data_IF_571715307926
#
_entry.id   IF_571715307926
#
_cell.length_a   1.000
_cell.length_b   1.000
_cell.length_c   1.000
_cell.angle_alpha   90.00
_cell.angle_beta   90.00
_cell.angle_gamma   90.00
#
_symmetry.space_group_name_H-M   'P 1'
#
loop_
_entity.id
_entity.type
_entity.pdbx_description
1 polymer ?
#
# COMPACT_ATOMS: atom_id res chain seq x y z
N UNK A 1 21.30 1.26 -7.23
CA UNK A 1 21.25 0.41 -6.17
C UNK A 1 20.62 -1.03 -6.17
N UNK A 2 20.88 -2.38 -5.61
CA UNK A 2 20.29 -3.31 -6.03
C UNK A 2 18.94 -3.46 -5.76
N UNK A 3 18.33 -4.09 -6.46
CA UNK A 3 16.15 -3.85 -6.81
C UNK A 3 16.05 -4.52 -5.30
N UNK A 4 16.23 -5.13 -4.68
CA UNK A 4 15.76 -6.03 -3.55
C UNK A 4 16.24 -4.91 -2.15
N UNK A 5 17.41 -4.26 -2.54
CA UNK A 5 17.98 -3.39 -1.26
C UNK A 5 17.31 -2.02 -1.68
N UNK A 6 16.74 -1.91 -2.71
CA UNK A 6 16.19 -0.16 -3.18
C UNK A 6 14.59 -0.46 -2.23
N UNK A 7 13.70 -1.92 -2.81
CA UNK A 7 12.32 -2.16 -2.45
C UNK A 7 13.00 -2.43 -0.65
N UNK A 8 13.66 -2.69 -0.21
CA UNK A 8 13.62 -3.13 1.46
C UNK A 8 13.75 -1.35 2.21
N UNK A 9 14.84 -0.36 1.54
CA UNK A 9 14.60 0.58 1.73
C UNK A 9 13.98 1.15 1.82
N UNK A 10 13.24 1.49 0.39
CA UNK A 10 11.50 2.38 0.30
C UNK A 10 10.73 1.76 1.36
N UNK A 11 10.60 0.45 1.83
CA UNK A 11 9.71 0.07 2.45
C UNK A 11 9.64 0.45 3.68
N UNK A 12 10.99 0.44 4.47
CA UNK A 12 11.48 0.50 5.48
C UNK A 12 11.05 2.66 5.74
N UNK A 13 11.52 3.27 5.11
CA UNK A 13 11.68 5.07 4.85
C UNK A 13 9.98 5.19 4.94
N UNK A 14 9.56 4.28 3.81
CA UNK A 14 7.71 4.88 3.83
C UNK A 14 7.34 4.38 5.22
N UNK A 15 7.25 3.24 5.47
CA UNK A 15 6.37 2.86 7.13
C UNK A 15 6.79 3.18 8.14
N UNK A 16 7.96 4.18 7.92
CA UNK A 16 8.51 4.92 9.27
C UNK A 16 7.95 6.00 8.84
N UNK A 17 8.30 6.97 7.79
CA UNK A 17 7.57 8.06 7.54
C UNK A 17 6.07 8.41 7.69
N UNK A 18 5.60 7.27 6.65
CA UNK A 18 4.18 7.56 6.62
C UNK A 18 2.90 7.12 7.77
N UNK A 19 3.26 5.94 8.20
CA UNK A 19 3.13 4.96 10.17
C UNK A 19 3.17 5.75 11.09
N UNK A 20 4.83 5.66 11.52
CA UNK A 20 4.95 6.34 12.53
C UNK A 20 5.37 7.79 13.04
N UNK A 21 5.38 8.45 11.87
CA UNK A 21 6.01 9.34 12.20
C UNK A 21 5.08 10.37 11.84
N UNK A 22 4.22 10.58 10.76
CA UNK A 22 2.96 11.10 10.05
C UNK A 22 1.39 10.93 10.86
N UNK A 23 1.33 9.81 10.82
CA UNK A 23 0.15 8.59 11.22
C UNK A 23 -0.80 8.72 10.35
N UNK A 24 -0.36 8.57 8.85
CA UNK A 24 -1.16 9.21 7.82
C UNK A 24 -2.58 7.51 8.27
N UNK A 25 -2.10 6.32 8.33
CA UNK A 25 -3.08 5.69 8.18
C UNK A 25 -4.27 6.12 9.34
N UNK A 26 -3.90 6.32 10.23
CA UNK A 26 -4.48 7.32 11.33
C UNK A 26 -5.82 8.30 10.43
N UNK A 27 -4.77 9.21 10.24
CA UNK A 27 -5.16 10.79 9.89
C UNK A 27 -6.19 10.56 8.58
N UNK A 28 -5.90 9.45 8.09
CA UNK A 28 -6.79 9.23 6.41
C UNK A 28 -7.88 8.22 7.00
N UNK A 29 -8.05 7.04 7.33
CA UNK A 29 -9.20 6.41 7.96
C UNK A 29 -9.64 7.01 8.99
N UNK A 30 -9.41 7.86 9.84
CA UNK A 30 -10.41 7.98 11.28
C UNK A 30 -10.45 6.73 12.15
N UNK A 31 -10.11 5.59 12.34
CA UNK A 31 -10.26 4.37 12.87
C UNK A 31 -8.93 3.80 13.94
N UNK A 32 -8.51 4.81 14.97
CA UNK A 32 -7.38 4.26 15.83
C UNK A 32 -7.76 3.34 16.44
N UNK A 33 -8.64 2.11 16.38
CA UNK A 33 -8.36 1.27 17.32
C UNK A 33 -7.70 0.02 16.16
N UNK A 34 -7.97 -0.10 15.34
CA UNK A 34 -7.71 -0.59 13.63
C UNK A 34 -6.51 -0.50 13.30
N UNK A 35 -5.86 0.65 13.33
CA UNK A 35 -4.58 1.34 13.03
C UNK A 35 -3.70 0.64 14.08
N UNK A 36 -3.91 1.02 15.56
CA UNK A 36 -3.37 0.46 16.83
C UNK A 36 -3.85 -1.70 16.88
N UNK A 37 -4.20 -2.04 16.31
CA UNK A 37 -4.46 -3.45 16.07
C UNK A 37 -3.41 -3.49 14.81
N UNK A 38 -3.14 -3.11 13.81
CA UNK A 38 -2.54 -3.27 12.97
C UNK A 38 -0.87 -2.96 13.18
N UNK A 39 -0.49 -1.93 13.37
CA UNK A 39 0.81 -1.57 13.38
C UNK A 39 1.35 -1.73 14.70
N UNK A 40 0.73 -1.56 15.59
CA UNK A 40 1.04 -1.46 17.23
C UNK A 40 1.16 -2.82 17.74
N UNK A 41 -0.42 -3.28 17.72
CA UNK A 41 -0.56 -5.01 18.27
C UNK A 41 -0.15 -6.11 17.99
N UNK A 42 0.00 -5.79 16.47
CA UNK A 42 0.08 -7.00 15.42
C UNK A 42 1.17 -7.03 15.02
N UNK A 43 1.57 -5.80 14.72
CA UNK A 43 2.79 -5.47 13.86
C UNK A 43 3.98 -6.23 13.65
N UNK A 44 3.93 -7.52 14.16
CA UNK A 44 5.09 -8.64 14.08
C UNK A 44 4.72 -9.32 13.03
N UNK A 45 3.64 -9.47 12.85
CA UNK A 45 2.76 -10.16 11.58
C UNK A 45 2.18 -9.81 10.65
N UNK A 46 1.90 -8.49 10.74
CA UNK A 46 1.14 -7.40 9.97
C UNK A 46 2.61 -7.00 8.90
N UNK A 47 3.28 -6.48 9.75
CA UNK A 47 4.34 -5.58 9.09
C UNK A 47 5.10 -6.57 7.59
N UNK A 48 5.17 -7.92 8.04
CA UNK A 48 6.05 -8.51 7.17
C UNK A 48 4.76 -8.91 6.33
N UNK A 49 3.69 -9.03 6.74
CA UNK A 49 2.35 -9.34 5.32
C UNK A 49 2.52 -8.22 4.52
N UNK A 50 2.10 -6.73 4.90
CA UNK A 50 2.38 -5.83 3.78
C UNK A 50 3.68 -5.92 3.11
N UNK A 51 4.64 -6.18 3.74
CA UNK A 51 5.89 -6.31 2.64
C UNK A 51 5.46 -7.75 1.49
N UNK A 52 5.26 -8.55 1.65
CA UNK A 52 4.59 -9.38 0.31
C UNK A 52 3.31 -8.96 0.11
N UNK A 53 2.62 -8.31 0.34
CA UNK A 53 1.28 -7.54 -0.36
C UNK A 53 1.70 -6.58 -1.37
N UNK A 54 2.74 -5.35 -0.69
CA UNK A 54 3.13 -4.55 -1.23
C UNK A 54 3.66 -5.04 -2.32
N UNK A 55 4.83 -6.00 -2.61
CA UNK A 55 5.62 -6.93 -3.64
C UNK A 55 4.28 -6.97 -5.09
N UNK A 56 3.55 -7.73 -4.74
CA UNK A 56 2.02 -7.83 -5.38
C UNK A 56 1.61 -6.40 -6.50
N UNK A 57 1.44 -5.24 -5.75
CA UNK A 57 0.86 -4.09 -5.93
C UNK A 57 2.49 -3.86 -7.14
N UNK A 58 3.67 -3.19 -6.81
CA UNK A 58 4.73 -3.50 -7.72
C UNK A 58 5.01 -4.16 -8.77
N UNK A 59 4.65 -5.67 -8.69
CA UNK A 59 5.02 -6.66 -9.47
C UNK A 59 3.43 -6.25 -10.60
N UNK A 60 2.05 -6.06 -10.17
CA UNK A 60 0.75 -5.65 -10.91
C UNK A 60 1.83 -4.31 -11.75
N UNK A 61 2.04 -3.09 -11.00
CA UNK A 61 2.46 -1.68 -11.81
C UNK A 61 3.44 -1.82 -13.12
N UNK A 62 4.53 -3.33 -12.56
CA UNK A 62 5.77 -3.58 -13.64
C UNK A 62 5.08 -4.36 -14.60
N UNK A 63 4.32 -4.97 -14.93
CA UNK A 63 3.58 -5.60 -15.88
C UNK A 63 2.62 -4.96 -16.79
N UNK A 64 1.80 -3.95 -16.00
CA UNK A 64 1.11 -2.96 -16.78
C UNK A 64 2.55 -2.13 -17.41
N UNK A 65 3.52 -1.53 -16.80
CA UNK A 65 4.37 -0.79 -17.23
C UNK A 65 5.12 -1.00 -18.42
N UNK A 66 5.38 -2.37 -18.45
CA UNK A 66 6.01 -3.59 -19.43
C UNK A 66 4.94 -3.73 -20.88
N UNK A 67 3.82 -4.18 -20.00
CA UNK A 67 2.80 -4.40 -21.67
C UNK A 67 2.69 -3.00 -22.52
N UNK A 68 2.19 -1.45 -21.59
CA UNK A 68 2.22 -0.54 -22.84
C UNK A 68 3.98 0.37 -22.33
N UNK A 69 4.94 -0.47 -22.91
CA UNK A 69 6.62 0.28 -22.70
C UNK A 69 6.57 1.07 -21.95
N UNK A 70 5.79 1.74 -20.86
CA UNK A 70 6.02 3.19 -20.25
C UNK A 70 7.46 3.25 -19.39
N UNK A 71 8.10 4.58 -19.96
CA UNK A 71 9.77 4.76 -19.94
C UNK A 71 9.51 5.81 -18.74
N UNK A 72 8.65 6.32 -18.74
CA UNK A 72 8.82 8.11 -18.15
C UNK A 72 8.07 6.97 -16.57
N UNK A 73 8.98 7.78 -15.38
CA UNK A 73 8.73 7.36 -13.90
C UNK A 73 7.20 7.79 -13.88
N UNK A 74 7.01 9.18 -13.88
CA UNK A 74 5.22 9.55 -14.07
C UNK A 74 4.72 8.73 -14.22
N UNK A 75 4.37 7.76 -15.60
CA UNK A 75 3.78 6.91 -16.48
C UNK A 75 3.75 5.53 -15.15
N UNK A 76 5.04 5.37 -14.65
CA UNK A 76 4.82 3.96 -13.76
C UNK A 76 4.43 4.49 -12.52
N UNK A 77 4.40 5.01 -12.18
CA UNK A 77 3.57 5.57 -11.02
C UNK A 77 2.46 5.84 -11.00
N UNK A 78 1.78 6.36 -12.33
CA UNK A 78 0.20 6.36 -12.40
C UNK A 78 0.00 5.20 -13.21
N UNK A 79 0.66 4.15 -13.58
CA UNK A 79 0.64 2.56 -13.54
C UNK A 79 0.38 1.83 -12.16
N UNK A 80 1.16 2.14 -11.23
CA UNK A 80 1.18 1.73 -9.94
C UNK A 80 -0.49 2.33 -9.19
N UNK A 81 -0.77 3.60 -9.36
CA UNK A 81 -1.91 4.02 -8.88
C UNK A 81 -3.31 3.12 -9.37
N UNK A 82 -3.26 3.12 -10.98
CA UNK A 82 -4.27 1.98 -11.55
C UNK A 82 -3.91 0.89 -10.81
N UNK A 83 -2.89 0.08 -10.40
CA UNK A 83 -2.90 -1.18 -9.71
C UNK A 83 -3.23 -1.01 -8.47
N UNK A 84 -2.83 -0.37 -7.58
CA UNK A 84 -3.69 0.37 -6.99
C UNK A 84 -5.10 0.21 -6.20
N UNK A 85 -6.31 0.94 -7.42
CA UNK A 85 -7.46 1.28 -7.30
C UNK A 85 -8.01 -0.39 -7.83
N UNK A 86 -7.47 -0.82 -8.84
CA UNK A 86 -8.07 -2.16 -9.05
C UNK A 86 -8.03 -3.54 -8.23
N UNK A 87 -7.07 -2.90 -7.40
CA UNK A 87 -6.53 -4.52 -5.92
C UNK A 87 -7.40 -3.99 -5.49
N UNK A 88 -7.08 -2.91 -4.40
CA UNK A 88 -7.64 -2.29 -3.39
C UNK A 88 -9.05 -2.12 -3.08
N UNK A 89 -9.25 -1.21 -4.31
CA UNK A 89 -11.28 -0.97 -4.76
C UNK A 89 -11.21 -2.31 -5.10
N UNK A 90 -10.91 -3.56 -5.92
CA UNK A 90 -11.87 -4.54 -5.51
C UNK A 90 -11.97 -5.51 -4.53
N UNK A 91 -11.05 -5.51 -3.37
CA UNK A 91 -11.02 -5.96 -2.27
C UNK A 91 -12.29 -4.81 -1.35
N UNK A 92 -12.18 -3.73 -1.53
CA UNK A 92 -13.32 -2.75 -0.88
C UNK A 92 -14.73 -3.41 -1.33
N UNK A 93 -14.77 -3.60 -2.81
CA UNK A 93 -15.97 -3.78 -2.83
C UNK A 93 -16.57 -5.22 -2.83
N UNK A 94 -15.40 -6.15 -2.36
CA UNK A 94 -15.52 -7.84 -2.09
C UNK A 94 -16.48 -7.53 -0.80
N UNK A 95 -15.52 -6.76 0.17
CA UNK A 95 -15.67 -6.84 1.61
C UNK A 95 -16.95 -5.92 1.60
N UNK A 96 -17.21 -4.90 1.59
CA UNK A 96 -18.58 -3.99 1.44
C UNK A 96 -19.80 -5.03 1.23
N UNK A 97 -19.75 -5.72 0.27
CA UNK A 97 -21.03 -6.32 0.05
C UNK A 97 -21.52 -7.43 0.45
N UNK A 98 -20.18 -8.21 1.59
CA UNK A 98 -20.43 -9.50 2.12
C UNK A 98 -20.48 -9.06 3.89
N UNK A 99 -21.47 -9.87 4.73
CA UNK A 99 -21.77 -9.46 6.19
C UNK A 99 -19.80 -9.33 6.54
N UNK A 100 -19.93 -8.60 7.34
CA UNK A 100 -18.72 -8.24 8.50
C UNK A 100 -18.55 -9.46 9.19
N UNK A 101 -16.93 -9.81 9.18
CA UNK A 101 -16.49 -11.12 10.10
C UNK A 101 -15.59 -10.28 10.71
N UNK A 102 -15.01 -11.00 11.59
CA UNK A 102 -13.96 -11.15 12.75
C UNK A 102 -12.85 -10.88 12.03
N UNK A 103 -12.34 -11.00 10.48
CA UNK A 103 -11.00 -10.91 9.71
C UNK A 103 -10.49 -9.31 10.01
N UNK A 104 -9.33 -8.99 10.12
CA UNK A 104 -8.88 -7.62 10.02
C UNK A 104 -9.62 -6.82 8.76
N UNK A 105 -9.59 -7.54 7.58
CA UNK A 105 -9.69 -6.32 6.08
C UNK A 105 -11.02 -6.57 6.14
N UNK A 106 -11.82 -7.28 6.62
CA UNK A 106 -13.32 -7.00 6.82
C UNK A 106 -13.81 -5.90 7.41
N UNK A 107 -12.98 -5.92 8.41
CA UNK A 107 -13.19 -4.42 9.13
C UNK A 107 -12.87 -3.27 9.09
N UNK A 108 -11.63 -3.72 8.90
CA UNK A 108 -10.64 -2.29 7.81
C UNK A 108 -11.88 -2.18 6.80
N UNK A 109 -11.99 -2.40 6.02
CA UNK A 109 -12.69 -2.05 4.47
C UNK A 109 -14.59 -1.38 4.89
N UNK A 110 -14.65 -2.10 5.88
CA UNK A 110 -16.09 -1.77 6.45
C UNK A 110 -16.55 -0.47 7.35
N UNK A 111 -15.15 0.08 8.34
CA UNK A 111 -14.91 0.83 8.99
C UNK A 111 -14.53 2.20 8.62
N UNK A 112 -13.10 2.01 7.41
CA UNK A 112 -12.47 2.94 7.30
C UNK A 112 -13.35 3.17 5.63
N UNK A 113 -14.26 1.93 4.89
CA UNK A 113 -14.87 2.45 3.76
C UNK A 113 -13.37 2.68 2.78
N UNK A 114 -13.98 3.90 1.80
CA UNK A 114 -12.85 3.86 0.82
C UNK A 114 -11.85 4.76 1.33
N UNK A 115 -11.28 5.57 2.38
CA UNK A 115 -10.72 6.02 3.12
C UNK A 115 -9.26 5.14 2.88
N UNK A 116 -9.80 4.02 3.04
CA UNK A 116 -8.79 2.62 3.27
C UNK A 116 -7.96 2.48 1.56
N UNK A 117 -8.64 3.25 0.52
CA UNK A 117 -8.36 2.53 -1.01
C UNK A 117 -6.98 3.92 -0.80
N UNK A 118 -7.60 5.31 -0.59
CA UNK A 118 -7.03 6.35 -0.59
C UNK A 118 -5.91 6.58 0.13
N UNK A 119 -5.60 5.41 1.41
CA UNK A 119 -4.51 5.67 2.37
C UNK A 119 -3.15 4.25 1.04
N UNK A 120 -3.85 3.76 1.03
CA UNK A 120 -2.92 2.58 0.15
C UNK A 120 -2.53 3.34 -0.98
N UNK A 121 -3.58 4.30 -1.65
CA UNK A 121 -2.94 5.15 -3.18
C UNK A 121 -1.61 6.22 -2.73
N UNK A 122 -1.49 6.42 -1.37
CA UNK A 122 -0.53 7.68 -0.66
C UNK A 122 0.68 6.77 -0.16
N UNK A 123 0.44 5.66 0.53
CA UNK A 123 1.19 5.08 1.02
C UNK A 123 2.36 4.47 -0.36
N UNK A 124 1.57 3.88 -1.33
CA UNK A 124 2.01 3.11 -2.27
C UNK A 124 2.85 4.14 -3.09
N UNK A 125 2.40 5.35 -3.32
CA UNK A 125 2.81 6.20 -4.20
C UNK A 125 4.00 6.94 -3.64
N UNK A 126 3.85 6.49 -2.29
CA UNK A 126 5.58 7.46 -1.58
C UNK A 126 6.33 6.41 -1.78
N UNK A 127 6.18 5.00 -1.38
CA UNK A 127 7.08 4.17 -1.55
C UNK A 127 7.60 3.59 -3.06
N UNK A 128 6.57 3.92 -3.86
CA UNK A 128 7.15 3.23 -5.15
C UNK A 128 7.76 4.53 -5.41
N UNK A 129 8.01 5.69 -5.99
CA UNK A 129 8.58 6.56 -6.03
C UNK A 129 10.04 7.21 -5.17
N UNK A 130 10.26 6.77 -3.67
CA UNK A 130 11.46 6.36 -3.20
C UNK A 130 12.35 4.64 -4.23
N UNK A 131 11.43 3.92 -4.39
CA UNK A 131 11.59 2.67 -5.17
C UNK A 131 12.25 2.94 -6.11
N UNK A 132 11.75 3.95 -7.17
CA UNK A 132 12.05 4.78 -8.64
C UNK A 132 13.51 5.33 -8.18
N UNK A 133 13.83 6.52 -7.13
CA UNK A 133 14.96 6.78 -6.70
C UNK A 133 15.87 6.34 -5.83
N UNK A 134 15.92 5.28 -5.51
CA UNK A 134 16.91 4.24 -5.04
C UNK A 134 17.35 3.15 -5.92
N UNK A 135 16.63 3.35 -6.95
CA UNK A 135 16.99 2.05 -7.75
C UNK A 135 17.58 3.13 -9.40
N UNK A 136 17.39 4.47 -9.66
CA UNK A 136 18.04 5.46 -10.13
C UNK A 136 19.39 5.31 -10.81
N UNK A 137 20.37 4.74 -11.34
CA UNK A 137 21.80 4.69 -10.92
C UNK A 137 22.69 5.89 -11.26
#
# INVERSE_FOLDING_TARGET
MNIILSYILSFLVSTLLIVYIFNFPLLISNQPLLVSEYYYTNAWYMIPFDFVIISLYFLSAYGISKLFELKDDSDKILALILSVILISGTFYLIFINLPMTDSFFSRWFHKAGYSAVLYDIIFLTFMYSLFLKFNEK
#
